data_IF_157111527522
#
_entry.id   IF_157111527522
#
_cell.length_a   1.000
_cell.length_b   1.000
_cell.length_c   1.000
_cell.angle_alpha   90.00
_cell.angle_beta   90.00
_cell.angle_gamma   90.00
#
_symmetry.space_group_name_H-M   'P 1'
#
loop_
_entity.id
_entity.type
_entity.pdbx_description
1 polymer ?
#
# COMPACT_ATOMS: atom_id res chain seq x y z
N UNK A 1 17.61 -5.21 -3.91
CA UNK A 1 17.78 -4.05 -2.93
C UNK A 1 17.03 -3.59 -2.62
N UNK A 2 15.76 -2.87 -2.31
CA UNK A 2 15.04 -2.13 -1.72
C UNK A 2 14.07 -3.45 -1.05
N UNK A 3 13.91 -4.66 -1.62
CA UNK A 3 13.27 -5.62 -0.80
C UNK A 3 13.78 -6.51 -0.10
N UNK A 4 14.99 -6.25 0.28
CA UNK A 4 16.12 -7.03 1.57
C UNK A 4 15.99 -6.07 2.28
N UNK A 5 15.98 -4.18 2.20
CA UNK A 5 15.63 -3.51 3.27
C UNK A 5 14.24 -3.44 3.86
N UNK A 6 13.19 -3.95 3.36
CA UNK A 6 11.78 -4.22 3.50
C UNK A 6 11.72 -5.26 4.60
N UNK A 7 12.57 -6.82 4.57
CA UNK A 7 12.46 -7.86 4.65
C UNK A 7 13.22 -7.51 6.41
N UNK A 8 14.42 -6.76 6.25
CA UNK A 8 15.07 -6.68 7.10
C UNK A 8 14.14 -5.45 8.20
N UNK A 9 13.56 -4.58 7.82
CA UNK A 9 12.90 -3.97 8.50
C UNK A 9 11.42 -4.74 9.39
N UNK A 10 10.83 -5.92 8.45
CA UNK A 10 9.56 -6.69 8.74
C UNK A 10 10.01 -7.64 10.00
N UNK A 11 11.31 -8.14 9.74
CA UNK A 11 12.41 -8.92 10.56
C UNK A 11 12.40 -7.85 11.97
N UNK A 12 12.90 -6.78 11.84
CA UNK A 12 12.86 -6.08 13.24
C UNK A 12 11.48 -5.40 14.05
N UNK A 13 10.58 -5.71 13.65
CA UNK A 13 9.33 -5.49 13.65
C UNK A 13 8.30 -6.62 14.48
N UNK A 14 8.75 -8.14 14.38
CA UNK A 14 8.56 -8.99 14.51
C UNK A 14 7.59 -9.87 13.66
N UNK A 15 7.53 -9.01 12.17
CA UNK A 15 6.38 -9.07 11.08
C UNK A 15 7.12 -10.13 10.43
N UNK A 16 6.59 -11.45 9.21
CA UNK A 16 7.11 -12.41 8.34
C UNK A 16 7.57 -11.77 7.22
N UNK A 17 8.76 -12.22 6.99
CA UNK A 17 9.38 -11.34 5.92
C UNK A 17 9.26 -11.69 4.77
N UNK A 18 8.92 -12.98 4.80
CA UNK A 18 8.23 -13.79 3.37
C UNK A 18 6.54 -13.02 2.59
N UNK A 19 6.05 -12.56 3.21
CA UNK A 19 4.91 -11.85 2.96
C UNK A 19 5.15 -10.56 2.62
N UNK A 20 6.88 -10.10 2.48
CA UNK A 20 6.83 -8.69 2.18
C UNK A 20 8.08 -8.97 0.68
N UNK A 21 7.26 -8.36 -0.26
CA UNK A 21 8.25 -8.16 -1.40
C UNK A 21 8.24 -6.77 -2.37
N UNK A 22 8.76 -6.02 -3.48
CA UNK A 22 9.25 -5.54 -3.78
C UNK A 22 7.64 -5.15 -4.10
N UNK A 23 6.85 -6.00 -4.79
CA UNK A 23 5.62 -5.68 -5.21
C UNK A 23 4.79 -5.23 -4.23
N UNK A 24 5.03 -5.67 -2.72
CA UNK A 24 4.14 -5.43 -1.45
C UNK A 24 4.59 -3.47 -1.27
N UNK A 25 5.29 -3.65 -1.47
CA UNK A 25 5.88 -1.70 -1.60
C UNK A 25 5.22 -1.16 -2.13
N UNK A 26 5.31 -1.32 -2.93
CA UNK A 26 4.56 -0.96 -5.18
C UNK A 26 2.47 -0.26 -4.27
N UNK A 27 2.34 -1.82 -3.86
CA UNK A 27 0.80 -1.75 -3.41
C UNK A 27 0.55 -1.13 -2.10
N UNK A 28 1.29 -0.99 -1.11
CA UNK A 28 1.40 0.20 -0.24
C UNK A 28 1.35 1.50 0.03
N UNK A 29 2.53 1.48 -1.22
CA UNK A 29 2.38 3.41 -1.67
C UNK A 29 1.54 3.60 -2.12
N UNK A 30 0.51 2.89 -3.09
CA UNK A 30 -0.64 3.20 -3.95
C UNK A 30 -1.65 3.27 -2.97
N UNK A 31 -1.70 2.52 -2.45
CA UNK A 31 -2.85 2.69 -0.71
C UNK A 31 -2.85 3.75 0.15
N UNK A 32 -1.51 3.70 0.39
CA UNK A 32 -1.04 5.27 1.16
C UNK A 32 -1.40 6.21 0.71
N UNK A 33 -0.68 6.46 -0.75
CA UNK A 33 -1.43 7.56 -1.71
C UNK A 33 -2.84 8.02 -1.72
N UNK A 34 -3.66 6.88 -1.84
CA UNK A 34 -4.93 7.26 -2.03
C UNK A 34 -5.49 7.58 -0.31
N UNK A 35 -5.45 6.49 0.38
CA UNK A 35 -5.83 7.00 1.94
C UNK A 35 -5.55 8.76 2.20
N UNK A 36 -4.73 9.24 2.07
CA UNK A 36 -4.08 10.35 2.09
C UNK A 36 -4.79 11.51 0.39
N UNK A 37 -5.59 11.17 0.30
CA UNK A 37 -6.23 11.56 -0.93
C UNK A 37 -5.49 12.08 -2.15
N UNK A 38 -4.59 11.14 -2.42
CA UNK A 38 -4.18 11.84 -3.98
C UNK A 38 -4.98 11.29 -4.90
N UNK A 39 -4.70 11.78 -5.92
CA UNK A 39 -5.46 11.50 -7.15
C UNK A 39 -5.28 9.99 -7.41
N UNK A 40 -5.76 9.65 -8.51
CA UNK A 40 -5.39 8.35 -9.26
C UNK A 40 -4.69 8.72 -9.70
N UNK A 41 -4.47 9.95 -11.25
CA UNK A 41 -3.32 9.60 -12.26
C UNK A 41 -2.01 10.22 -11.35
N UNK A 42 -1.89 10.41 -10.05
CA UNK A 42 -0.77 10.74 -9.57
C UNK A 42 -0.31 9.74 -8.93
N UNK A 43 -1.27 8.75 -8.62
CA UNK A 43 -0.64 7.50 -7.81
C UNK A 43 -0.04 6.56 -8.96
N UNK A 44 -0.77 6.71 -10.65
CA UNK A 44 -0.57 5.95 -11.48
C UNK A 44 0.81 6.82 -12.01
N UNK A 45 0.47 7.48 -12.54
CA UNK A 45 2.40 8.43 -12.58
C UNK A 45 3.71 8.13 -12.02
N UNK A 46 3.17 7.76 -10.46
CA UNK A 46 4.26 7.72 -9.65
C UNK A 46 4.71 6.00 -9.62
N UNK A 47 3.85 5.44 -9.86
CA UNK A 47 3.73 3.61 -9.50
C UNK A 47 4.20 3.36 -11.21
N UNK A 48 3.74 3.97 -12.03
CA UNK A 48 4.22 3.57 -13.28
C UNK A 48 2.18 2.66 -13.82
N UNK A 49 1.05 2.33 -13.23
CA UNK A 49 0.52 1.80 -13.65
C UNK A 49 -0.55 2.22 -15.24
N UNK A 50 -0.59 1.50 -16.48
CA UNK A 50 -1.21 2.35 -17.50
C UNK A 50 -2.37 2.14 -17.61
N UNK A 51 -3.12 1.92 -16.43
CA UNK A 51 -4.65 1.63 -16.64
C UNK A 51 -5.55 1.86 -15.26
N UNK A 52 -6.40 2.79 -14.95
CA UNK A 52 -7.03 2.81 -13.80
C UNK A 52 -7.54 1.44 -13.13
N UNK A 53 -7.65 0.54 -14.14
CA UNK A 53 -8.25 -0.89 -13.24
C UNK A 53 -7.21 -0.96 -12.22
N UNK A 54 -5.63 -1.37 -12.87
CA UNK A 54 -4.60 -1.54 -11.73
C UNK A 54 -4.61 -1.09 -10.47
N UNK A 55 -4.84 0.30 -10.47
CA UNK A 55 -4.84 1.12 -9.56
C UNK A 55 -6.30 1.19 -8.74
N UNK A 56 -7.48 0.90 -9.22
CA UNK A 56 -8.31 0.74 -8.85
C UNK A 56 -8.56 0.00 -7.44
N UNK A 57 -7.76 -1.01 -7.67
CA UNK A 57 -8.15 -2.04 -6.03
C UNK A 57 -7.35 -1.68 -5.21
N UNK A 58 -6.28 -1.05 -5.19
CA UNK A 58 -5.48 -0.15 -4.06
C UNK A 58 -6.47 0.90 -3.16
N UNK A 59 -7.06 1.46 -4.06
CA UNK A 59 -7.57 2.57 -3.83
C UNK A 59 -9.04 1.94 -3.38
N UNK A 60 -9.82 1.14 -3.65
CA UNK A 60 -10.59 0.32 -2.77
C UNK A 60 -10.31 -0.61 -1.34
N UNK A 61 -8.88 -0.79 -1.17
CA UNK A 61 -8.56 -1.08 -0.32
C UNK A 61 -8.29 -0.29 0.87
N UNK A 62 -7.65 1.39 0.29
CA UNK A 62 -7.52 2.20 0.89
C UNK A 62 -9.04 2.68 1.47
N UNK A 63 -10.05 2.55 0.66
CA UNK A 63 -11.52 3.37 1.13
C UNK A 63 -12.14 2.35 2.21
N UNK A 64 -11.36 0.86 2.23
CA UNK A 64 -12.18 0.10 3.27
C UNK A 64 -11.32 0.39 4.56
N UNK A 65 -9.97 1.16 4.73
CA UNK A 65 -9.71 1.58 5.71
C UNK A 65 -10.49 2.80 6.41
N UNK A 66 -11.07 3.71 5.27
CA UNK A 66 -11.23 5.02 4.97
C UNK A 66 -12.94 4.68 5.73
N UNK A 67 -13.24 5.02 7.34
CA UNK A 67 -14.49 4.91 7.66
C UNK A 67 -14.55 3.11 8.38
N UNK A 68 -14.12 2.47 8.45
CA UNK A 68 -14.21 1.07 9.43
C UNK A 68 -14.17 1.71 10.53
N UNK A 69 -14.68 0.80 11.03
CA UNK A 69 -14.94 1.00 12.82
C UNK A 69 -13.71 0.29 13.64
N UNK A 70 -13.31 -1.01 12.96
CA UNK A 70 -11.68 -1.22 13.30
C UNK A 70 -11.01 -0.05 13.33
N UNK A 71 -10.77 0.59 12.24
CA UNK A 71 -9.78 1.76 12.44
C UNK A 71 -9.79 2.65 13.19
N UNK A 72 -10.90 2.86 13.53
CA UNK A 72 -10.76 4.17 14.47
C UNK A 72 -10.96 3.26 16.03
N UNK A 73 -11.03 1.96 15.76
CA UNK A 73 -10.85 1.29 17.52
C UNK A 73 -9.07 1.08 17.85
N UNK A 74 -8.39 1.26 16.44
CA UNK A 74 -6.89 0.41 17.07
C UNK A 74 -6.89 -0.77 17.28
N UNK A 75 -7.62 -2.00 16.38
CA UNK A 75 -7.77 -3.18 16.41
C UNK A 75 -6.86 -3.69 15.41
#
# INVERSE_FOLDING_TARGET
>A
AVALVVKRCAEATGLDPAEFAGHSLRAGLATSAALEGAAEWEIMRQTGHRTSEMVQKYIREADLFKGNVAGKVGL
#
